data_IF_435775065714
#
_entry.id   IF_435775065714
#
_cell.length_a   1.000
_cell.length_b   1.000
_cell.length_c   1.000
_cell.angle_alpha   90.00
_cell.angle_beta   90.00
_cell.angle_gamma   90.00
#
_symmetry.space_group_name_H-M   'P 1'
#
loop_
_entity.id
_entity.type
_entity.pdbx_description
1 polymer ?
#
# COMPACT_ATOMS: atom_id res chain seq x y z
N UNK A 1 13.19 21.31 -19.32
CA UNK A 1 13.78 19.96 -19.72
C UNK A 1 13.89 19.03 -17.63
N UNK A 2 14.21 19.83 -16.95
CA UNK A 2 14.72 19.10 -15.97
C UNK A 2 13.57 18.68 -15.23
N UNK A 3 12.29 19.68 -14.88
CA UNK A 3 10.90 19.39 -14.84
C UNK A 3 10.33 18.00 -15.16
N UNK A 4 10.28 18.12 -16.21
CA UNK A 4 9.59 16.53 -17.41
C UNK A 4 10.69 15.57 -17.18
N UNK A 5 12.16 15.54 -16.39
CA UNK A 5 12.71 14.75 -16.27
C UNK A 5 12.57 14.27 -14.93
N UNK A 6 12.36 15.05 -13.77
CA UNK A 6 11.99 14.82 -12.11
C UNK A 6 10.61 14.17 -12.20
N UNK A 7 9.68 14.55 -13.19
CA UNK A 7 8.60 13.78 -13.06
C UNK A 7 8.25 12.37 -13.68
N UNK A 8 9.52 12.06 -14.77
CA UNK A 8 9.61 11.00 -15.35
C UNK A 8 10.36 9.93 -14.20
N UNK A 9 10.63 10.33 -13.55
CA UNK A 9 11.34 10.07 -12.33
C UNK A 9 10.63 9.35 -11.24
N UNK A 10 9.53 10.35 -10.82
CA UNK A 10 8.60 10.10 -9.64
C UNK A 10 7.39 8.95 -10.74
N UNK A 11 7.54 9.01 -12.09
CA UNK A 11 6.64 8.20 -12.82
C UNK A 11 7.03 6.63 -12.85
N UNK A 12 8.20 6.60 -12.95
CA UNK A 12 8.71 4.85 -12.54
C UNK A 12 9.05 5.00 -11.17
N UNK A 13 9.56 5.88 -10.37
CA UNK A 13 9.25 4.57 -9.51
C UNK A 13 7.91 4.61 -8.39
N UNK A 14 6.62 5.08 -9.09
CA UNK A 14 5.19 4.84 -8.94
C UNK A 14 5.16 3.91 -9.54
N UNK A 15 5.25 2.90 -10.84
CA UNK A 15 5.56 1.80 -11.26
C UNK A 15 6.24 0.65 -11.06
N UNK A 16 7.11 1.02 -10.71
CA UNK A 16 7.91 0.20 -9.41
C UNK A 16 7.31 -0.10 -8.33
N UNK A 17 6.74 0.93 -7.34
CA UNK A 17 5.97 0.56 -6.45
C UNK A 17 4.51 0.16 -6.42
N UNK A 18 3.48 0.21 -7.63
CA UNK A 18 2.54 -0.47 -7.92
C UNK A 18 2.77 -1.41 -8.32
N UNK A 19 3.70 -2.22 -8.25
CA UNK A 19 4.05 -3.78 -8.82
C UNK A 19 4.43 -4.76 -7.71
N UNK A 20 4.74 -4.15 -6.94
CA UNK A 20 4.84 -4.68 -5.26
C UNK A 20 3.71 -4.87 -4.46
N UNK A 21 3.69 -6.21 -3.83
CA UNK A 21 3.10 -6.45 -2.89
C UNK A 21 3.87 -7.08 -1.50
N UNK A 22 3.09 -6.78 -0.42
CA UNK A 22 3.43 -7.71 0.87
C UNK A 22 4.25 -6.28 2.09
N UNK A 23 3.74 -5.08 1.69
CA UNK A 23 3.62 -3.97 2.75
C UNK A 23 2.25 -4.15 3.71
N UNK A 24 3.05 -3.79 5.40
CA UNK A 24 2.04 -3.81 6.43
C UNK A 24 0.65 -3.30 6.76
N UNK A 25 1.92 -1.67 6.06
CA UNK A 25 0.42 -0.59 6.02
C UNK A 25 -0.24 -0.01 5.26
N UNK A 26 0.23 -0.59 4.09
CA UNK A 26 -0.18 -0.23 2.55
C UNK A 26 -0.35 -1.29 1.72
N UNK A 27 -1.16 -1.05 0.99
CA UNK A 27 -0.83 -2.11 -0.81
C UNK A 27 -1.25 -1.21 -1.69
N UNK A 28 -0.39 -1.11 -2.93
CA UNK A 28 -0.06 0.13 -3.73
C UNK A 28 -0.62 -1.08 -4.97
N UNK A 29 -1.38 -0.41 -6.13
CA UNK A 29 -1.96 -1.12 -7.11
C UNK A 29 -1.86 -0.14 -8.55
N UNK A 30 -0.74 -0.36 -9.61
CA UNK A 30 -0.99 0.09 -10.45
C UNK A 30 -2.12 0.59 -11.26
N UNK A 31 -2.89 1.60 -11.66
CA UNK A 31 -4.30 1.83 -11.96
C UNK A 31 -3.78 2.09 -13.80
N UNK A 32 -2.66 2.85 -13.84
CA UNK A 32 -2.11 3.29 -15.15
C UNK A 32 -0.88 3.54 -15.40
N UNK A 33 0.05 4.12 -16.34
CA UNK A 33 1.09 4.70 -16.71
C UNK A 33 1.33 5.67 -15.93
N UNK A 34 0.39 7.03 -15.15
CA UNK A 34 0.73 7.87 -14.82
C UNK A 34 -0.11 7.80 -13.29
N UNK A 35 -1.08 6.87 -12.79
CA UNK A 35 -1.79 6.24 -11.99
C UNK A 35 -1.84 5.51 -11.07
N UNK A 36 -1.34 5.64 -9.24
CA UNK A 36 -1.19 4.32 -8.31
C UNK A 36 -2.50 4.90 -7.87
N UNK A 37 -3.65 3.54 -7.33
CA UNK A 37 -4.07 3.54 -6.01
C UNK A 37 -3.16 3.06 -4.88
N UNK A 38 -3.31 3.81 -3.78
CA UNK A 38 -2.73 3.44 -2.26
C UNK A 38 -4.17 2.96 -1.19
N UNK A 39 -3.97 1.70 -0.96
CA UNK A 39 -4.58 1.83 -0.11
C UNK A 39 -3.77 1.99 1.20
N UNK A 40 -4.19 2.74 2.50
CA UNK A 40 -3.45 2.51 3.64
C UNK A 40 -4.29 1.87 4.69
N UNK A 41 -3.69 1.45 5.40
CA UNK A 41 -4.64 0.65 6.65
C UNK A 41 -4.25 1.53 7.14
N UNK A 42 -5.61 2.03 8.12
CA UNK A 42 -5.80 2.62 9.57
C UNK A 42 -6.11 2.07 10.32
N UNK A 43 -5.45 1.91 11.18
CA UNK A 43 -5.50 1.39 12.67
C UNK A 43 -6.23 2.82 13.60
N UNK A 44 -7.70 2.81 13.29
CA UNK A 44 -8.23 3.28 14.23
C UNK A 44 -8.45 3.48 15.76
N UNK A 45 -8.15 4.23 16.52
CA UNK A 45 -7.99 3.50 18.05
C UNK A 45 -8.81 3.12 18.74
N UNK A 46 -8.53 1.96 19.49
CA UNK A 46 -8.98 1.39 20.24
C UNK A 46 -9.48 2.07 21.85
N UNK A 47 -10.67 3.27 21.47
CA UNK A 47 -10.77 3.55 22.40
C UNK A 47 -12.23 3.30 22.20
N UNK A 48 -11.74 2.21 23.93
CA UNK A 48 -13.05 1.91 24.48
C UNK A 48 -13.90 2.85 24.89
N UNK A 49 -14.87 3.15 24.46
CA UNK A 49 -16.30 3.95 24.76
C UNK A 49 -16.43 2.49 26.00
N UNK A 50 -16.50 2.37 27.39
CA UNK A 50 -17.72 1.89 28.14
C UNK A 50 -18.83 1.70 27.57
N UNK A 51 -19.19 0.52 27.26
CA UNK A 51 -20.65 0.10 26.89
C UNK A 51 -21.57 0.95 27.96
N UNK A 52 -22.66 1.58 28.15
CA UNK A 52 -23.50 1.72 28.75
C UNK A 52 -24.08 0.59 28.68
N UNK A 53 -24.92 -0.08 29.66
CA UNK A 53 -25.95 -1.16 29.66
C UNK A 53 -27.16 -0.40 29.57
N UNK A 54 -27.60 -0.70 28.48
CA UNK A 54 -29.10 -0.56 28.49
C UNK A 54 -29.35 -2.20 27.57
N UNK A 55 -30.71 -2.58 28.33
CA UNK A 55 -31.21 -4.29 27.97
C UNK A 55 -31.55 -4.31 26.94
N UNK A 56 -31.59 -5.40 25.89
CA UNK A 56 -32.47 -6.18 25.56
C UNK A 56 -33.97 -6.06 25.06
N UNK A 57 -33.95 -6.84 23.20
CA UNK A 57 -34.63 -7.49 23.24
C UNK A 57 -34.73 -7.57 21.39
N UNK A 58 -34.70 -8.57 20.81
CA UNK A 58 -35.63 -9.25 19.77
C UNK A 58 -34.79 -8.82 18.35
N UNK A 59 -34.24 -9.86 17.57
CA UNK A 59 -34.08 -10.71 16.86
C UNK A 59 -34.38 -10.68 15.42
N UNK A 60 -34.62 -11.61 14.64
CA UNK A 60 -34.85 -11.96 13.40
C UNK A 60 -33.45 -11.67 12.03
N UNK A 61 -33.02 -12.96 11.66
CA UNK A 61 -32.24 -12.71 10.54
C UNK A 61 -32.69 -12.86 9.47
N UNK A 62 -32.30 -11.98 8.08
CA UNK A 62 -32.48 -11.98 6.87
C UNK A 62 -31.73 -11.94 6.12
N UNK A 63 -31.29 -13.01 5.04
CA UNK A 63 -30.40 -13.13 3.76
C UNK A 63 -30.54 -12.63 2.81
N UNK A 64 -29.35 -12.92 2.07
CA UNK A 64 -28.39 -11.96 0.63
C UNK A 64 -29.51 -12.22 -0.32
N UNK A 65 -29.72 -11.10 -0.94
CA UNK A 65 -30.29 -11.31 -2.56
C UNK A 65 -29.12 -11.06 -3.48
N UNK A 66 -28.42 -11.04 -4.68
CA UNK A 66 -27.83 -10.28 -5.73
C UNK A 66 -28.77 -10.28 -6.85
N UNK A 67 -28.52 -8.83 -7.25
CA UNK A 67 -28.44 -8.46 -8.79
C UNK A 67 -28.92 -7.03 -9.33
N UNK A 68 -27.69 -6.36 -9.70
CA UNK A 68 -27.89 -5.70 -10.82
C UNK A 68 -26.50 -5.25 -11.19
N UNK A 69 -26.35 -5.37 -12.82
CA UNK A 69 -25.23 -4.91 -13.35
C UNK A 69 -24.95 -3.20 -13.37
N UNK A 70 -24.77 -2.09 -12.84
CA UNK A 70 -23.73 -1.16 -12.81
C UNK A 70 -22.10 -1.49 -13.36
N UNK A 71 -21.51 -1.13 -14.17
CA UNK A 71 -20.47 -0.37 -14.26
C UNK A 71 -20.08 0.89 -13.64
N UNK A 72 -20.08 0.43 -12.42
CA UNK A 72 -19.64 2.02 -11.62
C UNK A 72 -18.10 1.57 -11.54
N UNK A 73 -17.42 3.28 -11.22
CA UNK A 73 -16.02 3.15 -10.66
C UNK A 73 -16.10 2.53 -9.16
N UNK A 74 -17.06 1.92 -8.35
CA UNK A 74 -17.34 1.31 -7.48
C UNK A 74 -16.80 -0.15 -7.17
N UNK A 75 -16.64 -0.62 -8.44
CA UNK A 75 -16.74 -2.01 -8.71
C UNK A 75 -14.79 -2.80 -8.24
N UNK A 76 -13.70 -1.26 -9.05
CA UNK A 76 -12.38 -1.51 -8.37
C UNK A 76 -11.96 -1.33 -7.35
N UNK A 77 -12.74 -0.53 -6.39
CA UNK A 77 -12.90 -0.07 -5.09
C UNK A 77 -13.58 -1.41 -4.66
N UNK A 78 -14.50 -2.06 -4.64
CA UNK A 78 -14.80 -3.42 -4.24
C UNK A 78 -13.61 -4.70 -4.28
N UNK A 79 -13.32 -4.77 -5.55
CA UNK A 79 -12.54 -5.46 -5.84
C UNK A 79 -10.33 -5.35 -5.39
N UNK A 80 -10.16 -4.12 -5.13
CA UNK A 80 -9.36 -3.72 -4.75
C UNK A 80 -9.22 -3.90 -2.91
N UNK A 81 -10.42 -3.61 -2.30
CA UNK A 81 -10.55 -3.77 -1.15
C UNK A 81 -10.79 -5.22 -0.96
N UNK A 82 -10.84 -6.20 -1.99
CA UNK A 82 -11.50 -7.47 -1.26
C UNK A 82 -10.31 -8.33 -1.87
N UNK A 83 -9.36 -8.11 -2.74
CA UNK A 83 -8.11 -8.18 -2.85
C UNK A 83 -7.22 -8.19 -1.90
N UNK A 84 -7.22 -6.85 -0.84
CA UNK A 84 -6.51 -6.65 0.39
C UNK A 84 -7.00 -6.99 1.12
N UNK A 85 -8.41 -7.61 1.35
CA UNK A 85 -9.12 -8.25 2.55
C UNK A 85 -8.59 -9.77 2.43
N UNK A 86 -8.35 -10.40 1.12
CA UNK A 86 -7.65 -11.47 0.90
C UNK A 86 -6.44 -11.86 0.80
N UNK A 87 -5.76 -10.94 0.55
CA UNK A 87 -4.44 -10.95 0.61
C UNK A 87 -3.28 -10.78 2.07
N UNK A 88 -4.22 -9.72 3.40
CA UNK A 88 -4.27 -9.89 4.52
C UNK A 88 -4.33 -10.85 5.73
N UNK A 89 -3.51 -11.36 6.16
CA UNK A 89 -4.02 -12.28 7.31
C UNK A 89 -4.46 -11.52 8.29
N UNK A 90 -5.57 -10.79 8.25
CA UNK A 90 -6.28 -9.99 9.75
C UNK A 90 -7.71 -10.68 9.71
N UNK A 91 -7.96 -11.08 10.89
CA UNK A 91 -9.03 -10.97 11.37
C UNK A 91 -10.19 -10.34 10.71
N UNK A 92 -11.27 -10.73 10.77
CA UNK A 92 -12.59 -9.77 9.86
C UNK A 92 -13.25 -8.59 10.44
N UNK A 93 -12.58 -8.24 11.40
CA UNK A 93 -12.45 -6.74 12.25
C UNK A 93 -12.54 -5.77 11.48
N UNK A 94 -13.39 -4.54 11.23
CA UNK A 94 -13.15 -3.54 10.55
C UNK A 94 -12.08 -2.63 10.64
N UNK A 95 -11.34 -3.54 9.32
CA UNK A 95 -10.25 -2.73 8.94
C UNK A 95 -10.68 -1.39 7.98
N UNK A 96 -10.74 -0.38 9.04
CA UNK A 96 -10.79 1.04 8.20
C UNK A 96 -9.49 1.03 7.19
N UNK A 97 -9.72 1.32 6.21
CA UNK A 97 -8.83 1.54 5.14
C UNK A 97 -8.99 3.10 3.96
N UNK A 98 -8.22 3.63 3.46
CA UNK A 98 -8.36 5.00 3.08
C UNK A 98 -7.93 4.86 2.10
N UNK A 99 -8.18 4.92 1.01
CA UNK A 99 -8.31 4.53 -0.35
C UNK A 99 -7.51 6.27 -0.95
N UNK A 100 -6.29 6.02 -1.84
CA UNK A 100 -6.12 7.47 -2.16
C UNK A 100 -5.69 6.77 -3.49
N UNK A 101 -5.81 8.32 -4.93
CA UNK A 101 -5.18 8.16 -6.38
C UNK A 101 -4.03 9.08 -6.05
N UNK A 102 -2.53 8.45 -6.34
CA UNK A 102 -1.42 9.35 -6.51
C UNK A 102 -1.44 9.74 -8.21
N UNK A 103 -0.77 10.36 -9.16
CA UNK A 103 -1.02 10.73 -9.92
C UNK A 103 -0.12 11.64 -10.20
N UNK A 104 0.91 11.75 -11.45
CA UNK A 104 1.65 12.97 -12.16
C UNK A 104 1.78 12.88 -13.52
N UNK A 105 0.31 13.93 -13.72
CA UNK A 105 0.17 13.80 -15.18
C UNK A 105 1.41 14.42 -15.67
N UNK A 106 1.49 14.78 -16.87
CA UNK A 106 2.34 15.16 -17.96
C UNK A 106 1.87 16.61 -17.89
N UNK A 107 0.83 16.78 -18.00
CA UNK A 107 -0.05 18.16 -18.24
C UNK A 107 0.09 18.97 -17.46
N UNK A 108 -0.02 18.63 -16.05
CA UNK A 108 0.83 19.54 -14.97
C UNK A 108 1.76 19.24 -14.37
N UNK A 109 2.37 18.76 -14.88
CA UNK A 109 4.24 18.95 -14.59
C UNK A 109 4.53 18.44 -13.11
N UNK A 110 3.65 17.85 -12.20
CA UNK A 110 3.81 17.58 -10.72
C UNK A 110 2.93 16.77 -10.31
N UNK A 111 3.43 15.75 -9.19
CA UNK A 111 2.62 14.96 -8.73
C UNK A 111 1.48 15.45 -8.01
N UNK A 112 -0.05 14.63 -7.45
CA UNK A 112 -1.23 15.31 -6.75
C UNK A 112 -1.47 13.49 -6.23
N UNK A 113 -1.95 13.96 -5.00
CA UNK A 113 -2.52 12.96 -4.19
C UNK A 113 -4.08 13.33 -4.19
N UNK A 114 -4.95 12.31 -3.67
CA UNK A 114 -6.21 12.89 -3.49
C UNK A 114 -7.04 11.32 -2.79
N UNK A 115 -8.17 11.81 -1.71
CA UNK A 115 -8.91 11.38 -1.26
C UNK A 115 -9.66 10.38 -2.21
N UNK A 116 -9.76 8.88 -1.93
CA UNK A 116 -10.95 8.39 -2.74
C UNK A 116 -11.96 7.30 -1.82
N UNK A 117 -11.84 7.03 -0.69
CA UNK A 117 -12.43 6.62 0.49
C UNK A 117 -11.78 7.57 1.74
N UNK A 118 -13.13 7.17 2.45
CA UNK A 118 -13.52 7.39 3.84
C UNK A 118 -12.58 8.58 4.26
N UNK A 119 -12.81 10.06 3.48
CA UNK A 119 -12.61 11.51 3.70
C UNK A 119 -13.22 12.46 5.08
N UNK A 120 -14.22 11.53 5.47
CA UNK A 120 -15.12 12.39 7.15
C UNK A 120 -13.92 11.56 7.89
N UNK A 121 -12.94 11.01 7.84
CA UNK A 121 -12.19 11.01 8.81
C UNK A 121 -10.88 11.25 8.90
N UNK A 122 -10.61 11.99 7.97
CA UNK A 122 -9.43 12.87 7.56
C UNK A 122 -9.69 14.31 7.35
N UNK A 123 -10.87 14.55 7.04
CA UNK A 123 -11.59 16.20 7.11
C UNK A 123 -12.48 16.26 7.60
N UNK A 124 -12.40 16.80 8.77
CA UNK A 124 -13.68 17.15 9.70
C UNK A 124 -14.61 18.27 9.03
N UNK A 125 -14.89 17.83 7.66
CA UNK A 125 -15.83 19.05 7.28
C UNK A 125 -17.42 18.02 6.63
N UNK A 126 -18.77 18.54 6.93
CA UNK A 126 -19.87 17.80 6.88
C UNK A 126 -20.29 18.35 6.06
N UNK A 127 -20.82 17.25 5.60
CA UNK A 127 -21.98 17.99 4.11
C UNK A 127 -21.59 18.82 3.24
N UNK A 128 -20.47 18.37 2.38
CA UNK A 128 -20.26 18.69 0.89
C UNK A 128 -19.44 17.66 -0.13
N UNK A 129 -20.21 17.23 -0.44
CA UNK A 129 -20.60 15.58 -0.95
C UNK A 129 -19.62 14.85 -2.27
N UNK A 130 -19.50 16.30 -3.21
CA UNK A 130 -18.76 15.60 -4.30
C UNK A 130 -17.76 16.66 -4.34
N UNK A 131 -17.31 18.44 -4.00
CA UNK A 131 -16.16 18.60 -4.44
C UNK A 131 -15.05 18.67 -4.17
N UNK A 132 -14.81 17.94 -2.77
CA UNK A 132 -13.68 17.45 -1.69
C UNK A 132 -12.90 16.40 -2.63
N UNK A 133 -13.66 15.65 -2.67
CA UNK A 133 -12.99 13.99 -3.60
C UNK A 133 -12.13 14.80 -4.84
N UNK A 134 -12.88 16.00 -5.92
CA UNK A 134 -12.02 16.52 -6.98
C UNK A 134 -10.52 17.24 -6.20
N UNK A 135 -10.63 17.91 -4.83
CA UNK A 135 -9.58 18.54 -4.58
C UNK A 135 -8.28 17.71 -4.06
N UNK A 136 -7.35 18.18 -4.90
CA UNK A 136 -5.87 17.57 -4.43
C UNK A 136 -5.57 17.80 -3.24
N UNK A 137 -4.87 16.58 -2.29
CA UNK A 137 -4.23 17.18 -0.77
C UNK A 137 -2.99 17.43 -1.02
N UNK A 138 -3.16 19.14 0.43
CA UNK A 138 -1.95 19.41 0.45
C UNK A 138 -1.09 19.09 1.46
N UNK A 139 -0.36 17.77 0.54
CA UNK A 139 1.14 17.42 1.02
C UNK A 139 2.89 17.79 1.39
N UNK A 140 3.02 17.72 2.86
CA UNK A 140 4.34 18.34 2.44
C UNK A 140 5.54 17.81 1.40
N UNK A 141 5.50 16.48 1.31
CA UNK A 141 6.43 15.90 0.06
C UNK A 141 5.86 16.21 -1.08
N UNK A 142 4.75 16.88 -1.22
CA UNK A 142 4.06 17.11 -2.91
C UNK A 142 4.60 18.79 -3.00
N UNK A 143 4.23 19.51 -1.95
CA UNK A 143 4.07 21.05 -1.89
C UNK A 143 5.97 21.27 -2.04
N UNK A 144 6.53 20.51 -1.46
CA UNK A 144 7.94 20.68 -1.37
C UNK A 144 8.84 19.53 -2.72
N UNK A 145 7.95 19.17 -3.39
CA UNK A 145 8.46 18.32 -4.49
C UNK A 145 8.83 18.86 -5.82
N UNK A 146 8.83 20.13 -5.96
CA UNK A 146 10.28 21.64 -6.73
C UNK A 146 11.24 21.59 -6.07
N UNK A 147 11.46 21.53 -4.87
CA UNK A 147 12.63 22.43 -4.18
C UNK A 147 13.42 20.99 -4.15
N UNK A 148 12.88 20.15 -3.07
CA UNK A 148 13.66 18.96 -2.15
C UNK A 148 13.73 18.12 -3.59
N UNK A 149 14.79 17.16 -3.37
CA UNK A 149 14.81 15.87 -3.84
C UNK A 149 13.59 14.37 -3.93
N UNK A 150 12.28 15.08 -3.88
CA UNK A 150 11.10 13.76 -3.18
C UNK A 150 11.08 12.85 -4.26
N UNK A 151 10.44 11.90 -3.69
CA UNK A 151 10.47 10.90 -4.20
C UNK A 151 9.11 9.99 -3.79
N UNK A 152 8.58 8.97 -4.65
CA UNK A 152 7.22 7.99 -4.56
C UNK A 152 7.14 7.83 -2.78
N UNK A 153 7.66 7.21 -2.32
CA UNK A 153 8.04 6.82 -1.21
C UNK A 153 8.24 7.83 0.12
N UNK A 154 8.01 9.22 -0.38
CA UNK A 154 8.49 10.17 0.90
C UNK A 154 6.63 10.93 0.90
N UNK A 155 5.95 10.42 -0.42
CA UNK A 155 4.84 10.62 -0.85
C UNK A 155 3.66 9.52 0.58
N UNK A 156 4.13 8.47 -0.12
CA UNK A 156 3.61 7.12 0.68
C UNK A 156 3.89 7.01 2.20
N UNK A 157 5.05 7.62 2.76
CA UNK A 157 5.46 7.42 4.05
C UNK A 157 4.44 8.38 4.58
N UNK A 158 4.14 9.72 4.34
CA UNK A 158 3.87 10.87 4.78
C UNK A 158 2.14 10.47 5.13
N UNK A 159 1.27 9.51 3.64
CA UNK A 159 0.09 9.06 3.76
C UNK A 159 -0.23 7.75 4.59
N UNK A 160 0.75 6.75 5.02
CA UNK A 160 0.91 6.17 5.81
C UNK A 160 0.79 6.55 7.06
N UNK A 161 1.61 7.35 7.26
CA UNK A 161 1.54 8.21 9.21
C UNK A 161 0.34 9.01 9.18
N UNK A 162 -0.15 9.75 8.42
CA UNK A 162 -1.75 10.07 8.34
C UNK A 162 -2.82 9.55 8.53
N UNK A 163 -2.61 7.89 8.36
CA UNK A 163 -3.51 7.41 8.43
C UNK A 163 -3.73 6.57 9.41
N UNK A 164 -2.53 6.00 10.50
CA UNK A 164 -1.87 5.45 11.58
C UNK A 164 -2.00 5.81 12.74
N UNK A 165 -2.62 5.64 13.59
CA UNK A 165 -1.95 6.22 15.03
C UNK A 165 -1.74 5.10 16.09
N UNK A 166 -0.81 5.18 16.76
CA UNK A 166 0.22 6.07 16.66
C UNK A 166 0.67 5.80 14.98
N UNK A 167 1.44 6.36 14.53
CA UNK A 167 2.45 6.96 13.42
C UNK A 167 3.68 5.48 13.76
N UNK A 168 3.47 4.57 12.49
CA UNK A 168 4.58 3.88 12.49
C UNK A 168 6.31 3.85 12.14
N UNK A 169 6.83 3.31 13.14
CA UNK A 169 8.40 3.53 13.41
C UNK A 169 8.81 3.43 12.19
N UNK A 170 8.23 2.26 11.11
CA UNK A 170 8.93 1.85 9.75
C UNK A 170 7.16 1.73 8.98
N UNK A 171 6.86 3.09 7.87
CA UNK A 171 6.21 3.08 7.10
C UNK A 171 6.00 1.86 6.22
N UNK A 172 7.19 1.32 5.80
CA UNK A 172 7.38 0.61 4.60
C UNK A 172 7.85 -1.25 5.44
N UNK A 173 7.42 -0.86 6.43
CA UNK A 173 7.33 -2.39 7.20
C UNK A 173 6.70 -3.49 6.64
N UNK A 174 7.33 -4.98 6.42
CA UNK A 174 6.61 -6.20 5.34
C UNK A 174 5.76 -6.48 6.32
N UNK A 175 4.78 -7.23 5.43
CA UNK A 175 4.06 -8.82 5.92
C UNK A 175 4.85 -9.55 6.12
N UNK A 176 6.21 -10.09 6.80
CA UNK A 176 6.90 -11.58 6.59
C UNK A 176 6.05 -12.22 6.67
N UNK A 177 4.83 -12.72 7.16
CA UNK A 177 4.11 -14.00 7.44
C UNK A 177 3.12 -14.12 6.27
N UNK A 178 2.69 -12.95 5.44
CA UNK A 178 2.32 -12.93 4.27
C UNK A 178 3.48 -13.41 3.15
N UNK A 179 4.18 -13.23 3.22
CA UNK A 179 5.14 -13.37 2.04
C UNK A 179 5.74 -14.84 2.33
N UNK A 180 5.77 -14.86 3.62
CA UNK A 180 6.49 -16.66 3.76
C UNK A 180 5.16 -17.34 3.39
N UNK A 181 3.77 -16.65 4.08
CA UNK A 181 2.67 -17.88 2.81
C UNK A 181 2.48 -18.04 1.52
N UNK A 182 3.26 -17.13 1.08
CA UNK A 182 3.45 -17.23 -0.94
C UNK A 182 4.20 -18.85 -1.48
N UNK A 183 3.58 -18.99 -2.61
CA UNK A 183 3.91 -20.45 -3.16
C UNK A 183 5.59 -19.82 -3.26
N UNK A 184 6.59 -20.96 -3.73
CA UNK A 184 7.82 -20.74 -3.57
C UNK A 184 8.45 -19.72 -4.44
N UNK A 185 8.02 -19.77 -6.00
CA UNK A 185 8.20 -19.31 -7.29
C UNK A 185 7.88 -18.13 -6.91
N UNK A 186 6.71 -17.69 -6.18
CA UNK A 186 5.95 -16.08 -5.86
C UNK A 186 6.57 -15.44 -4.62
N UNK A 187 6.87 -16.27 -3.82
CA UNK A 187 8.52 -15.51 -2.43
C UNK A 187 9.60 -15.48 -2.62
N UNK A 188 9.95 -16.29 -3.95
CA UNK A 188 11.09 -16.01 -4.48
C UNK A 188 11.22 -14.31 -5.44
N UNK A 189 10.06 -14.21 -5.89
CA UNK A 189 10.08 -13.06 -7.09
C UNK A 189 9.61 -11.57 -6.18
N UNK A 190 8.66 -11.63 -5.19
CA UNK A 190 8.45 -10.92 -4.24
C UNK A 190 9.27 -10.54 -3.90
N UNK A 191 10.12 -11.46 -2.83
CA UNK A 191 11.36 -11.14 -1.94
C UNK A 191 12.34 -10.00 -2.80
N UNK A 192 12.44 -10.72 -4.23
CA UNK A 192 13.84 -10.11 -4.96
C UNK A 192 12.77 -8.70 -5.80
N UNK A 193 11.91 -8.61 -5.69
CA UNK A 193 11.51 -7.13 -6.52
C UNK A 193 11.19 -6.09 -4.77
N UNK A 194 10.62 -6.85 -3.53
CA UNK A 194 10.45 -5.83 -2.65
C UNK A 194 11.86 -5.58 -2.46
N UNK A 195 12.57 -6.37 -2.33
CA UNK A 195 14.64 -5.96 -2.07
C UNK A 195 14.87 -4.98 -3.05
N UNK A 196 14.69 -4.99 -4.47
CA UNK A 196 15.35 -4.01 -5.07
C UNK A 196 14.53 -2.50 -4.78
N UNK A 197 13.55 -2.77 -4.48
CA UNK A 197 12.80 -0.80 -3.68
C UNK A 197 13.29 -0.67 -2.88
N UNK A 198 12.97 -1.70 -1.59
CA UNK A 198 14.05 -1.20 -0.82
C UNK A 198 15.55 -0.79 -0.49
N UNK A 199 16.18 -1.61 -1.30
CA UNK A 199 17.58 -1.09 -1.88
C UNK A 199 17.72 0.47 -2.52
N UNK A 200 16.81 0.37 -3.46
CA UNK A 200 16.55 1.89 -4.05
C UNK A 200 16.23 2.54 -2.94
N UNK A 201 15.29 2.97 -2.10
CA UNK A 201 15.26 3.59 -0.70
C UNK A 201 16.40 3.83 -0.12
N UNK A 202 17.43 2.62 0.04
CA UNK A 202 18.16 2.93 0.97
C UNK A 202 19.51 3.74 0.21
N UNK A 203 19.14 3.74 -0.65
CA UNK A 203 20.51 4.42 -1.80
C UNK A 203 19.66 5.85 -1.63
N UNK A 204 18.60 6.46 -2.45
CA UNK A 204 18.57 7.74 -2.70
C UNK A 204 17.31 8.54 -1.50
N UNK A 205 17.12 7.86 -0.75
CA UNK A 205 16.17 8.15 0.35
C UNK A 205 16.73 8.78 1.03
N UNK A 206 15.90 9.89 1.67
CA UNK A 206 16.84 11.25 3.11
C UNK A 206 17.47 10.08 4.63
N UNK A 207 18.95 10.05 4.84
CA UNK A 207 19.28 9.51 6.11
C UNK A 207 18.38 10.19 7.31
N UNK A 208 18.29 11.25 6.94
CA UNK A 208 17.96 11.90 8.07
C UNK A 208 16.36 11.31 8.83
N UNK A 209 15.57 10.69 8.28
CA UNK A 209 14.16 10.74 8.66
C UNK A 209 14.61 9.33 9.58
N UNK A 210 13.65 9.35 10.27
CA UNK A 210 14.20 8.37 11.99
C UNK A 210 13.26 7.01 11.30
N UNK A 211 13.00 6.81 10.26
CA UNK A 211 12.54 5.22 9.76
C UNK A 211 13.53 5.08 8.77
N UNK A 212 14.44 5.34 8.62
CA UNK A 212 15.59 4.99 7.69
C UNK A 212 16.21 3.71 8.15
N UNK A 213 16.44 3.79 9.58
CA UNK A 213 17.56 2.99 10.44
C UNK A 213 16.28 1.59 10.01
N UNK A 214 15.48 1.92 10.49
CA UNK A 214 13.99 0.92 10.21
C UNK A 214 13.81 0.42 9.01
N UNK A 215 13.83 0.59 8.00
CA UNK A 215 14.24 0.30 6.87
C UNK A 215 15.90 -0.64 6.85
N UNK A 216 16.33 -0.05 6.95
CA UNK A 216 17.98 -0.84 7.20
C UNK A 216 17.48 -2.22 7.60
N UNK A 217 17.04 -1.59 8.88
CA UNK A 217 16.74 -3.54 9.67
C UNK A 217 15.86 -4.34 8.75
N UNK A 218 14.82 -3.76 8.34
CA UNK A 218 13.92 -4.75 7.75
C UNK A 218 14.46 -5.52 6.20
N UNK A 219 15.29 -4.73 5.92
CA UNK A 219 15.88 -5.35 4.52
C UNK A 219 17.03 -7.07 5.27
N UNK A 220 17.39 -6.79 6.22
CA UNK A 220 18.01 -7.63 6.44
C UNK A 220 17.56 -9.50 6.56
N UNK A 221 16.17 -9.73 7.51
CA UNK A 221 15.41 -10.76 6.88
C UNK A 221 14.78 -10.76 5.84
N UNK A 222 14.46 -9.80 5.07
CA UNK A 222 14.24 -10.13 3.55
C UNK A 222 14.96 -10.89 2.95
N UNK A 223 16.72 -10.23 2.85
CA UNK A 223 17.56 -10.79 1.91
C UNK A 223 17.43 -12.29 2.21
N UNK A 224 17.71 -12.61 3.60
CA UNK A 224 17.73 -14.13 3.85
C UNK A 224 16.90 -15.03 3.76
N UNK A 225 15.61 -14.07 3.67
CA UNK A 225 14.39 -15.25 2.97
C UNK A 225 14.46 -15.62 1.46
N UNK A 226 14.68 -14.18 0.93
CA UNK A 226 15.29 -14.13 -0.95
C UNK A 226 16.16 -15.27 -1.15
N UNK A 227 17.56 -15.47 -0.41
CA UNK A 227 17.98 -16.40 -0.83
C UNK A 227 17.92 -17.70 -0.26
N UNK A 228 17.24 -18.05 1.38
CA UNK A 228 16.34 -19.15 1.25
C UNK A 228 15.36 -19.93 0.07
N UNK A 229 14.63 -18.81 -0.51
CA UNK A 229 13.56 -19.62 -1.57
C UNK A 229 14.33 -19.29 -2.87
N UNK A 230 15.91 -18.94 -3.16
CA UNK A 230 16.48 -18.82 -4.48
C UNK A 230 17.20 -20.62 -4.78
N UNK A 231 17.64 -20.99 -2.99
CA UNK A 231 18.32 -21.86 -2.54
C UNK A 231 17.71 -24.04 -2.82
N UNK A 232 16.13 -23.13 -2.93
CA UNK A 232 15.15 -24.07 -2.40
C UNK A 232 14.89 -24.58 -3.90
N UNK A 233 14.62 -23.07 -5.15
CA UNK A 233 14.33 -23.27 -6.21
C UNK A 233 15.74 -24.42 -7.15
N UNK A 234 16.54 -23.88 -6.75
CA UNK A 234 17.43 -24.47 -7.47
C UNK A 234 17.49 -26.25 -6.85
N UNK A 235 16.99 -26.31 -5.42
CA UNK A 235 17.19 -27.86 -5.64
C UNK A 235 15.87 -28.28 -6.15
N UNK A 236 14.78 -28.00 -6.23
CA UNK A 236 13.30 -28.20 -7.12
C UNK A 236 14.14 -28.63 -8.74
N UNK A 237 14.66 -28.33 -9.50
CA UNK A 237 15.02 -27.92 -10.24
C UNK A 237 15.99 -29.30 -10.51
N UNK A 238 16.68 -29.14 -9.79
CA UNK A 238 17.86 -30.11 -9.78
C UNK A 238 17.54 -31.40 -9.65
N UNK A 239 16.26 -31.51 -8.87
CA UNK A 239 15.34 -32.84 -8.51
C UNK A 239 14.71 -33.72 -9.76
N UNK A 240 13.96 -32.26 -10.73
CA UNK A 240 13.51 -32.67 -11.67
C UNK A 240 14.21 -33.08 -13.26
N UNK A 241 14.95 -32.46 -13.50
CA UNK A 241 15.72 -33.24 -13.90
C UNK A 241 16.38 -34.11 -14.09
N UNK A 242 16.72 -34.78 -12.67
CA UNK A 242 17.19 -35.89 -12.26
C UNK A 242 15.94 -37.37 -12.61
N UNK A 243 15.02 -36.60 -12.38
CA UNK A 243 13.42 -37.67 -12.37
C UNK A 243 13.83 -37.76 -14.19
N UNK A 244 13.31 -36.93 -14.96
CA UNK A 244 13.34 -37.01 -16.41
C UNK A 244 14.14 -37.57 -17.01
N UNK A 245 15.21 -38.38 -16.33
CA UNK A 245 16.65 -38.71 -17.04
C UNK A 245 16.53 -40.31 -16.66
N UNK A 246 15.65 -40.62 -16.32
CA UNK A 246 15.03 -42.15 -15.97
C UNK A 246 14.07 -42.72 -16.59
#
# INVERSE_FOLDING_TARGET
MEQKRKLQHFLNDLALLGSLQGFKYFQPWLRGKEELLLTVLSSARGASRPARPSPSEGEIAVPVSASSRSTSPSSHLSYALNTFRSSCSFPQQEVNCTLFLLAGYVKYGRPYAWIRSNHERLVNIGGMDSMVRDTPMKLKSITDWQTRGIRVWDVVSELVCLCTVPSPSNPFALDMRYIQSLPLQDRFLVTGALLSFLEMYLVYGNRDELHYDKVVEEVKPLRRLHFQSLLELQRLKSASVQHSSR
#
